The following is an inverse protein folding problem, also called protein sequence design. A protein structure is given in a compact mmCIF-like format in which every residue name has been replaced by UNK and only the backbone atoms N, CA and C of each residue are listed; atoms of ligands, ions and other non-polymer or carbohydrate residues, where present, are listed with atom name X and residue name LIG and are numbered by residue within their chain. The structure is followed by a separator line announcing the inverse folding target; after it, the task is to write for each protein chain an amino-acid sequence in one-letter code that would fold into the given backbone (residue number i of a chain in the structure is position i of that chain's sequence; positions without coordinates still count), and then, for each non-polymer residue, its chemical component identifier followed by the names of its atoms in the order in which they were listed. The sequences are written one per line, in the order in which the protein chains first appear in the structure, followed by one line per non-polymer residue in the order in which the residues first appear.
data_IF_374096176150
#
_entry.id   IF_374096176150
#
_cell.length_a   1.000
_cell.length_b   1.000
_cell.length_c   1.000
_cell.angle_alpha   90.00
_cell.angle_beta   90.00
_cell.angle_gamma   90.00
#
_symmetry.space_group_name_H-M   'P 1'
#
loop_
_entity.id
_entity.type
_entity.pdbx_description
1 polymer ?
#
# COMPACT_ATOMS: atom_id res chain seq x y z
N UNK A 1 -11.12 2.76 -20.43
CA UNK A 1 -11.02 2.81 -19.28
C UNK A 1 -9.14 2.72 -19.08
N UNK A 2 -8.94 3.88 -18.84
CA UNK A 2 -7.09 3.93 -18.17
C UNK A 2 -6.16 3.23 -17.80
N UNK A 3 -5.33 2.33 -17.65
CA UNK A 3 -4.80 1.55 -16.90
C UNK A 3 -4.34 2.35 -15.72
N UNK A 4 -3.64 3.28 -15.17
CA UNK A 4 -3.14 4.25 -14.78
C UNK A 4 -4.44 4.40 -13.45
N UNK A 5 -5.71 4.44 -14.40
CA UNK A 5 -6.40 5.04 -13.11
C UNK A 5 -6.92 3.43 -11.98
N UNK A 6 -6.98 2.61 -12.79
CA UNK A 6 -7.51 1.20 -11.94
C UNK A 6 -6.41 1.23 -10.82
N UNK A 7 -5.28 1.51 -11.41
CA UNK A 7 -4.23 1.65 -10.49
C UNK A 7 -3.96 2.34 -9.39
N UNK A 8 -4.29 3.41 -9.18
CA UNK A 8 -4.31 4.46 -8.26
C UNK A 8 -5.54 4.36 -7.68
N UNK A 9 -6.54 3.90 -8.29
CA UNK A 9 -7.74 2.84 -7.19
C UNK A 9 -7.66 1.82 -6.37
N UNK A 10 -6.77 0.89 -7.01
CA UNK A 10 -6.11 0.30 -6.23
C UNK A 10 -5.64 0.17 -5.31
N UNK A 11 -4.20 1.27 -5.25
CA UNK A 11 -3.69 1.84 -4.19
C UNK A 11 -4.59 2.44 -3.41
N UNK A 12 -5.39 3.16 -3.53
CA UNK A 12 -6.41 3.84 -2.59
C UNK A 12 -7.28 3.17 -1.70
N UNK A 13 -7.33 1.99 -2.44
CA UNK A 13 -8.66 1.20 -1.52
C UNK A 13 -7.44 -0.22 -0.40
N UNK A 14 -6.41 -0.06 -1.29
CA UNK A 14 -5.28 -0.96 -0.26
C UNK A 14 -5.00 -0.17 1.29
N UNK A 15 -4.56 1.05 0.69
CA UNK A 15 -4.20 1.80 1.77
C UNK A 15 -5.38 2.09 2.91
N UNK A 16 -6.26 2.68 1.85
CA UNK A 16 -7.64 2.49 2.62
C UNK A 16 -8.09 1.64 4.06
N UNK A 17 -7.76 -0.01 3.35
CA UNK A 17 -7.46 -0.98 4.41
C UNK A 17 -6.62 -1.07 5.08
N UNK A 18 -5.25 -0.93 5.03
CA UNK A 18 -4.38 -0.81 5.61
C UNK A 18 -4.39 0.13 6.99
N UNK A 19 -4.54 1.03 6.37
CA UNK A 19 -5.01 2.01 7.53
C UNK A 19 -6.27 2.04 8.67
N UNK A 20 -7.31 1.17 8.53
CA UNK A 20 -9.03 1.13 8.56
C UNK A 20 -8.92 -0.53 9.75
N UNK A 21 -7.68 -1.35 9.21
CA UNK A 21 -7.78 -2.73 9.67
C UNK A 21 -6.08 -2.76 10.29
N UNK A 22 -5.03 -2.14 9.60
CA UNK A 22 -3.79 -2.47 10.01
C UNK A 22 -3.43 -1.43 10.36
N UNK A 23 -3.95 -0.50 11.36
CA UNK A 23 -3.09 1.00 11.70
C UNK A 23 -1.52 0.83 12.35
N UNK A 24 -1.31 -0.21 12.35
CA UNK A 24 0.41 -0.64 12.77
C UNK A 24 1.19 -0.17 11.41
N UNK A 25 1.08 -1.48 10.44
CA UNK A 25 1.47 -1.01 9.45
C UNK A 25 1.35 0.18 8.49
N UNK A 26 0.43 0.92 8.55
CA UNK A 26 -0.17 2.57 8.50
C UNK A 26 1.05 2.82 8.87
N UNK A 27 0.72 3.11 10.04
CA UNK A 27 2.30 4.21 10.83
C UNK A 27 3.28 4.16 9.69
N UNK A 28 4.20 2.57 9.28
CA UNK A 28 4.95 2.64 8.41
C UNK A 28 5.08 3.02 7.13
N UNK A 29 4.30 3.14 6.52
CA UNK A 29 3.71 4.22 5.88
C UNK A 29 4.03 5.49 5.61
N UNK A 30 2.96 6.27 7.12
CA UNK A 30 3.53 7.42 6.97
C UNK A 30 4.66 8.02 6.88
N UNK A 31 5.64 6.98 7.28
CA UNK A 31 7.33 8.21 7.62
C UNK A 31 8.27 7.57 6.06
N UNK A 32 7.16 6.85 5.40
CA UNK A 32 7.33 7.10 3.91
C UNK A 32 6.37 7.50 3.07
N UNK A 33 6.16 9.31 3.31
CA UNK A 33 5.54 9.60 2.19
C UNK A 33 6.01 9.35 0.54
N UNK A 34 5.58 8.25 0.11
CA UNK A 34 5.49 8.07 -1.29
C UNK A 34 3.89 9.10 -1.70
N UNK A 35 3.80 10.86 -1.64
CA UNK A 35 3.06 11.49 -1.92
C UNK A 35 2.48 11.67 -2.97
N UNK A 36 1.58 10.11 -3.50
CA UNK A 36 0.46 10.28 -4.52
C UNK A 36 -0.02 11.50 -4.99
N UNK A 37 0.49 11.86 -5.90
CA UNK A 37 -0.03 13.09 -6.69
C UNK A 37 -1.14 12.88 -6.60
N UNK A 38 -2.02 13.84 -5.69
CA UNK A 38 -3.90 13.55 -5.51
C UNK A 38 -3.71 14.44 -6.99
N UNK A 39 -4.23 13.91 -8.21
CA UNK A 39 -5.07 14.09 -9.14
C UNK A 39 -4.94 14.99 -9.95
N UNK A 40 -3.88 15.81 -9.99
CA UNK A 40 -3.39 17.35 -11.04
C UNK A 40 -2.06 17.12 -11.94
N UNK A 41 -1.50 16.56 -11.17
CA UNK A 41 -0.38 16.66 -12.36
C UNK A 41 1.02 15.26 -12.28
N UNK A 42 1.07 14.07 -12.43
CA UNK A 42 2.31 13.55 -12.50
C UNK A 42 2.23 12.67 -13.41
N UNK A 43 2.92 12.86 -14.70
CA UNK A 43 3.08 11.23 -15.37
C UNK A 43 3.84 10.59 -14.26
N UNK A 44 2.96 9.63 -13.94
CA UNK A 44 3.14 8.58 -13.15
C UNK A 44 3.58 7.16 -13.98
N UNK A 45 4.68 7.40 -14.35
CA UNK A 45 4.82 6.01 -15.46
C UNK A 45 3.57 4.95 -14.63
N UNK A 46 3.13 4.24 -15.44
CA UNK A 46 2.60 3.21 -14.61
C UNK A 46 3.25 1.97 -14.15
N UNK A 47 4.26 1.46 -14.04
CA UNK A 47 5.48 1.15 -13.76
C UNK A 47 5.83 1.41 -12.66
N UNK A 48 5.75 2.67 -11.72
CA UNK A 48 5.74 3.48 -10.75
C UNK A 48 4.89 3.40 -9.72
N UNK A 49 3.67 3.54 -10.06
CA UNK A 49 2.16 3.01 -9.73
C UNK A 49 2.17 1.30 -9.53
N UNK A 50 2.53 0.86 -10.00
CA UNK A 50 2.68 -0.74 -10.05
C UNK A 50 3.55 -1.32 -8.96
N UNK A 51 4.78 -0.84 -8.86
CA UNK A 51 5.88 -0.92 -7.98
C UNK A 51 5.54 -0.88 -6.39
N UNK A 52 4.86 0.65 -6.56
CA UNK A 52 4.05 1.09 -4.95
C UNK A 52 3.14 0.20 -4.74
N UNK A 53 2.23 -0.58 -5.52
CA UNK A 53 1.37 -1.13 -5.39
C UNK A 53 2.02 -2.68 -4.65
N UNK A 54 2.79 -2.91 -5.45
CA UNK A 54 3.38 -4.20 -5.22
C UNK A 54 4.54 -3.99 -3.79
N UNK A 55 4.86 -3.28 -3.58
CA UNK A 55 5.48 -2.83 -1.88
C UNK A 55 4.34 -2.94 -0.84
N UNK A 56 3.06 -1.93 -1.24
CA UNK A 56 2.32 -1.86 -0.09
C UNK A 56 1.37 -3.90 0.11
N UNK A 57 1.51 -4.46 -0.78
CA UNK A 57 0.99 -5.70 -0.70
C UNK A 57 2.26 -6.35 -0.15
N UNK A 58 3.64 -6.57 -0.55
CA UNK A 58 4.56 -7.21 -0.13
C UNK A 58 4.16 -6.98 1.63
N UNK A 59 4.26 -5.62 2.11
CA UNK A 59 4.32 -5.27 3.24
C UNK A 59 3.34 -5.72 4.11
N UNK A 60 2.05 -5.66 3.79
CA UNK A 60 1.02 -6.66 4.52
C UNK A 60 1.41 -8.39 3.98
N UNK A 61 1.82 -9.04 3.35
CA UNK A 61 1.92 -10.07 2.81
C UNK A 61 3.21 -10.07 4.18
N UNK A 62 3.98 -9.46 4.27
CA UNK A 62 4.75 -10.30 5.29
C UNK A 62 4.67 -9.50 6.68
N UNK A 63 3.45 -8.79 6.77
CA UNK A 63 2.93 -8.76 8.02
C UNK A 63 2.27 -9.86 8.13
N UNK A 64 0.97 -9.83 7.71
CA UNK A 64 0.34 -11.37 7.73
C UNK A 64 0.95 -12.79 7.90
N UNK A 65 2.40 -12.70 7.05
CA UNK A 65 3.16 -13.91 7.36
C UNK A 65 4.00 -14.20 8.84
N UNK A 66 4.41 -13.06 9.22
CA UNK A 66 4.61 -12.39 10.52
C UNK A 66 3.63 -12.70 11.41
N UNK A 67 2.70 -12.34 11.77
CA UNK A 67 1.77 -12.39 12.65
C UNK A 67 1.14 -13.60 12.13
N UNK A 68 1.12 -14.43 11.60
CA UNK A 68 0.98 -16.04 11.56
C UNK A 68 1.87 -17.16 11.83
N UNK A 69 3.12 -16.47 11.86
CA UNK A 69 4.18 -17.57 12.01
C UNK A 69 4.45 -16.80 14.02
N UNK A 70 3.97 -16.03 14.43
CA UNK A 70 3.38 -16.05 15.77
C UNK A 70 1.98 -15.86 16.60
N UNK A 71 2.12 -17.28 16.49
CA UNK A 71 0.92 -17.50 16.94
C UNK A 71 1.60 -17.54 18.44
N UNK A 72 1.02 -16.15 19.52
CA UNK A 72 1.25 -15.97 21.02
C UNK A 72 2.06 -17.46 21.42
N UNK A 73 3.38 -17.14 21.50
CA UNK A 73 4.26 -18.78 22.76
C UNK A 73 4.06 -17.36 24.38
N UNK A 74 3.55 -18.04 25.03
CA UNK A 74 3.31 -17.39 26.61
C UNK A 74 3.21 -16.21 26.72
#
# INVERSE_FOLDING_TARGET
MNPSQNLINQINRLTTKIETQYPEIYHFIEEQPITIPSNNHCDTNDKTLLDYLDSLRQLLEHHLDTHRKNPKIV
#
